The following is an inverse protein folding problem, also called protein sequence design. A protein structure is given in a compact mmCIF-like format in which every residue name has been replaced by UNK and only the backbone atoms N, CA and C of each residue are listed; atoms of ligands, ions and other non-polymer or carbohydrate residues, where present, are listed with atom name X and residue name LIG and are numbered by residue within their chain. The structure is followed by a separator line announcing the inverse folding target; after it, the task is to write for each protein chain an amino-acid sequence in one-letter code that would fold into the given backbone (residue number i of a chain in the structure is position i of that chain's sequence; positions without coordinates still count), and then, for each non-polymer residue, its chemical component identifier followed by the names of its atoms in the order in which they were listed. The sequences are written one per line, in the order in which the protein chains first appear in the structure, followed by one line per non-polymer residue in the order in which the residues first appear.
data_IF_739986919855
#
_entry.id   IF_739986919855
#
_cell.length_a   1.000
_cell.length_b   1.000
_cell.length_c   1.000
_cell.angle_alpha   90.00
_cell.angle_beta   90.00
_cell.angle_gamma   90.00
#
_symmetry.space_group_name_H-M   'P 1'
#
loop_
_entity.id
_entity.type
_entity.pdbx_description
1 polymer ?
#
# COMPACT_ATOMS: atom_id res chain seq x y z
N UNK A 1 -8.69 1.50 62.33
CA UNK A 1 -9.52 -0.11 61.45
C UNK A 1 -9.94 0.31 60.30
N UNK A 2 -9.34 -0.25 59.45
CA UNK A 2 -9.72 0.12 57.90
C UNK A 2 -10.34 -1.19 57.55
N UNK A 3 -11.33 -0.45 56.80
CA UNK A 3 -12.36 -1.72 56.35
C UNK A 3 -11.82 -3.15 54.67
N UNK A 4 -11.77 -3.93 54.79
CA UNK A 4 -10.67 -4.18 53.60
C UNK A 4 -11.32 -4.56 51.94
N UNK A 5 -12.55 -4.07 52.05
CA UNK A 5 -13.73 -3.99 50.84
C UNK A 5 -13.96 -3.21 50.06
N UNK A 6 -13.02 -2.05 49.82
CA UNK A 6 -13.18 -1.33 48.29
C UNK A 6 -12.42 -1.18 47.39
N UNK A 7 -12.23 -2.17 46.47
CA UNK A 7 -11.62 -2.18 45.39
C UNK A 7 -12.47 -1.47 44.51
N UNK A 8 -11.36 -0.46 44.11
CA UNK A 8 -12.13 0.76 43.07
C UNK A 8 -12.44 0.22 41.76
N UNK A 9 -14.22 0.34 41.30
CA UNK A 9 -14.68 -0.33 40.22
C UNK A 9 -13.67 0.18 39.34
N UNK A 10 -13.31 -0.40 38.40
CA UNK A 10 -12.58 0.28 36.92
C UNK A 10 -13.84 0.50 36.26
N UNK A 11 -13.94 2.26 35.73
CA UNK A 11 -15.07 2.39 34.78
C UNK A 11 -14.79 1.51 33.66
N UNK A 12 -16.03 1.22 33.29
CA UNK A 12 -16.02 -0.25 32.26
C UNK A 12 -15.50 0.76 30.48
N UNK A 13 -14.38 0.45 30.58
CA UNK A 13 -14.28 0.60 28.70
C UNK A 13 -15.10 -0.17 28.11
N UNK A 14 -16.07 0.59 27.81
CA UNK A 14 -16.69 -0.42 26.42
C UNK A 14 -16.13 0.55 25.53
N UNK A 15 -14.95 -1.19 25.06
CA UNK A 15 -13.43 -0.86 23.81
C UNK A 15 -15.13 -0.96 22.93
N UNK A 16 -15.44 -0.33 22.42
CA UNK A 16 -16.67 -0.17 21.45
C UNK A 16 -15.95 -0.84 20.41
N UNK A 17 -16.97 -1.25 19.35
CA UNK A 17 -16.93 -2.85 18.23
C UNK A 17 -15.68 -2.01 17.78
N UNK A 18 -14.50 -2.57 16.93
CA UNK A 18 -13.53 -2.41 16.38
C UNK A 18 -13.94 -1.52 15.11
N UNK A 19 -13.41 0.15 14.88
CA UNK A 19 -14.06 0.83 13.76
C UNK A 19 -13.86 -0.47 12.60
N UNK A 20 -15.21 -0.23 11.72
CA UNK A 20 -14.77 -1.25 10.30
C UNK A 20 -15.37 -0.19 9.28
N UNK A 21 -14.25 -0.17 8.12
CA UNK A 21 -14.04 0.91 7.12
C UNK A 21 -14.97 -0.83 5.87
N UNK A 22 -16.21 -0.02 5.39
CA UNK A 22 -16.80 -0.52 4.85
C UNK A 22 -16.39 0.18 3.40
N UNK A 23 -16.13 -0.83 2.25
CA UNK A 23 -15.75 -0.16 0.96
C UNK A 23 -17.11 0.17 0.43
N UNK A 24 -16.67 0.67 -0.73
CA UNK A 24 -17.52 1.27 -1.90
C UNK A 24 -18.19 -0.14 -2.90
N UNK A 25 -19.25 -0.38 -2.99
CA UNK A 25 -19.64 -1.65 -3.52
C UNK A 25 -19.26 -2.24 -4.84
N UNK A 26 -18.65 -1.00 -5.63
CA UNK A 26 -18.07 -1.57 -6.53
C UNK A 26 -16.35 -2.18 -6.68
N UNK A 27 -15.90 -1.84 -5.17
CA UNK A 27 -14.85 -2.48 -4.90
C UNK A 27 -14.46 -4.01 -4.97
N UNK A 28 -15.59 -4.72 -4.44
CA UNK A 28 -15.69 -6.15 -4.14
C UNK A 28 -16.37 -6.86 -5.51
N UNK A 29 -16.76 -6.09 -6.78
CA UNK A 29 -16.69 -6.67 -8.18
C UNK A 29 -15.27 -6.39 -8.68
N UNK A 30 -14.23 -5.69 -8.34
CA UNK A 30 -13.00 -6.08 -9.35
C UNK A 30 -12.61 -7.30 -9.05
N UNK A 31 -11.84 -7.25 -10.33
CA UNK A 31 -11.58 -8.89 -10.47
C UNK A 31 -9.74 -9.26 -9.87
N UNK A 32 -9.33 -10.07 -9.74
CA UNK A 32 -7.88 -9.75 -8.98
C UNK A 32 -7.11 -9.51 -10.04
N UNK A 33 -6.25 -8.56 -9.85
CA UNK A 33 -5.25 -8.47 -10.59
C UNK A 33 -4.04 -9.18 -10.98
N UNK A 34 -4.62 -9.88 -12.42
CA UNK A 34 -3.68 -10.49 -12.90
C UNK A 34 -1.83 -10.43 -13.00
N UNK A 35 -1.83 -9.69 -13.29
CA UNK A 35 -0.25 -9.08 -13.44
C UNK A 35 0.32 -8.40 -12.05
N UNK A 36 -0.19 -8.52 -11.17
CA UNK A 36 0.56 -8.29 -9.93
C UNK A 36 1.08 -9.86 -9.45
N UNK A 37 0.16 -11.14 -10.01
CA UNK A 37 0.47 -12.45 -9.42
C UNK A 37 1.49 -12.47 -10.33
N UNK A 38 1.56 -12.15 -11.75
CA UNK A 38 2.96 -12.66 -12.75
C UNK A 38 4.04 -12.18 -12.51
N UNK A 39 4.12 -10.70 -11.74
CA UNK A 39 5.25 -9.77 -11.42
C UNK A 39 5.76 -10.38 -10.21
N UNK A 40 5.29 -10.70 -9.36
CA UNK A 40 5.35 -11.58 -8.03
C UNK A 40 6.18 -12.27 -8.26
N UNK A 41 5.58 -13.51 -9.50
CA UNK A 41 6.76 -14.47 -9.54
C UNK A 41 7.63 -14.45 -10.54
N UNK A 42 7.90 -13.40 -11.47
CA UNK A 42 8.82 -12.67 -12.16
C UNK A 42 10.34 -12.62 -11.32
N UNK A 43 9.59 -11.95 -10.11
CA UNK A 43 10.59 -10.71 -9.07
C UNK A 43 11.25 -12.12 -8.32
N UNK A 44 10.51 -13.12 -8.20
CA UNK A 44 11.09 -14.44 -6.95
C UNK A 44 11.96 -14.95 -7.86
N UNK A 45 11.57 -15.33 -9.15
CA UNK A 45 12.50 -15.96 -10.00
C UNK A 45 14.01 -15.35 -10.33
N UNK A 46 13.59 -14.02 -10.17
CA UNK A 46 15.00 -12.91 -10.57
C UNK A 46 15.69 -13.07 -9.32
N UNK A 47 15.02 -12.99 -8.27
CA UNK A 47 15.88 -12.72 -7.20
C UNK A 47 16.41 -14.50 -6.68
N UNK A 48 16.12 -15.07 -7.31
CA UNK A 48 16.66 -17.13 -7.22
C UNK A 48 17.96 -16.68 -8.48
N UNK A 49 18.11 -16.38 -8.61
CA UNK A 49 19.19 -15.67 -9.80
C UNK A 49 18.88 -16.45 -11.18
N UNK A 50 17.30 -16.40 -11.49
CA UNK A 50 16.78 -17.08 -12.53
C UNK A 50 17.11 -15.55 -13.30
N UNK A 51 17.79 -15.87 -14.89
CA UNK A 51 17.67 -14.73 -15.77
C UNK A 51 16.30 -14.90 -16.71
N UNK A 52 15.63 -13.98 -16.51
CA UNK A 52 14.10 -13.33 -16.76
C UNK A 52 14.07 -12.58 -17.81
N UNK A 53 13.13 -12.89 -19.25
CA UNK A 53 12.77 -11.88 -19.92
C UNK A 53 11.30 -11.55 -19.63
N UNK A 54 11.45 -10.20 -19.22
CA UNK A 54 9.79 -9.71 -19.45
C UNK A 54 9.03 -9.08 -20.45
N UNK A 55 8.07 -9.72 -21.31
CA UNK A 55 7.64 -8.89 -22.23
C UNK A 55 6.23 -8.41 -22.20
N UNK A 56 5.65 -8.56 -20.41
CA UNK A 56 4.61 -8.71 -20.91
C UNK A 56 3.70 -7.25 -20.11
N UNK A 57 4.73 -6.44 -20.02
CA UNK A 57 4.18 -5.29 -19.00
C UNK A 57 4.34 -3.47 -19.84
N UNK A 58 4.73 -4.15 -21.05
CA UNK A 58 5.55 -2.65 -22.42
C UNK A 58 6.24 -1.49 -21.58
N UNK A 59 6.80 -1.35 -20.36
CA UNK A 59 7.48 -0.69 -19.48
C UNK A 59 8.65 0.31 -20.27
N UNK A 60 8.75 0.90 -20.43
CA UNK A 60 9.31 1.65 -21.31
C UNK A 60 11.14 1.34 -20.28
N UNK A 61 12.07 0.95 -21.18
CA UNK A 61 13.39 0.97 -20.17
C UNK A 61 13.89 2.41 -20.85
N UNK A 62 13.75 3.18 -21.12
CA UNK A 62 14.75 4.68 -21.78
C UNK A 62 14.08 5.28 -20.82
N UNK A 63 15.17 6.60 -20.05
CA UNK A 63 14.03 7.58 -19.57
C UNK A 63 13.45 8.53 -20.35
N UNK A 64 12.70 9.15 -19.46
CA UNK A 64 12.07 10.53 -20.07
C UNK A 64 12.60 11.40 -20.82
N UNK A 65 12.10 12.15 -21.92
CA UNK A 65 12.96 13.23 -22.35
C UNK A 65 13.12 14.41 -21.60
N UNK A 66 14.63 14.94 -21.81
CA UNK A 66 15.36 16.21 -20.62
C UNK A 66 14.32 16.77 -20.27
N UNK A 67 13.41 17.41 -21.29
CA UNK A 67 12.44 18.40 -21.27
C UNK A 67 11.47 18.19 -20.18
N UNK A 68 10.99 16.96 -20.16
CA UNK A 68 10.13 16.85 -19.44
C UNK A 68 10.78 16.83 -18.24
N UNK A 69 11.88 16.23 -17.75
CA UNK A 69 12.43 15.65 -16.04
C UNK A 69 13.02 17.11 -15.68
N UNK A 70 13.40 17.92 -16.72
CA UNK A 70 14.09 19.82 -16.53
C UNK A 70 12.98 20.39 -16.22
N UNK A 71 11.49 20.11 -16.50
CA UNK A 71 10.35 21.32 -15.78
C UNK A 71 9.67 20.25 -14.69
N UNK A 72 10.14 19.08 -14.65
CA UNK A 72 9.73 18.39 -13.05
C UNK A 72 10.47 18.86 -11.94
N UNK A 73 11.48 18.90 -12.58
CA UNK A 73 12.71 19.89 -11.25
C UNK A 73 12.15 21.16 -10.80
N UNK A 74 12.36 22.06 -12.01
CA UNK A 74 11.40 23.51 -12.18
C UNK A 74 10.20 23.67 -11.06
N UNK A 75 9.38 22.96 -11.59
CA UNK A 75 8.65 22.79 -10.51
C UNK A 75 8.03 22.39 -9.21
N UNK A 76 9.45 21.53 -8.99
CA UNK A 76 9.63 21.15 -7.95
C UNK A 76 10.35 22.28 -6.57
N UNK A 77 10.90 23.45 -7.32
CA UNK A 77 11.50 24.64 -6.62
C UNK A 77 10.23 25.65 -7.21
N UNK A 78 9.31 25.91 -7.58
CA UNK A 78 8.24 26.97 -7.63
C UNK A 78 7.96 27.15 -6.39
N UNK A 79 7.87 28.29 -5.75
CA UNK A 79 7.37 28.53 -4.95
C UNK A 79 5.87 29.71 -4.76
N UNK A 80 5.17 29.25 -6.05
CA UNK A 80 3.53 29.59 -6.28
C UNK A 80 2.53 28.80 -5.23
#
# INVERSE_FOLDING_TARGET
MQDPNNSPSVPNDNLGEPFRVEYASRVKRLPPYLFGRINNTLYQKRRAGADVIDLGMGNPSDPPEKIVMEKMVEATFDER
#
